data_IF_611136504954
#
_entry.id   IF_611136504954
#
_cell.length_a   1.000
_cell.length_b   1.000
_cell.length_c   1.000
_cell.angle_alpha   90.00
_cell.angle_beta   90.00
_cell.angle_gamma   90.00
#
_symmetry.space_group_name_H-M   'P 1'
#
loop_
_entity.id
_entity.type
_entity.pdbx_description
1 polymer ?
#
# COMPACT_ATOMS: atom_id res chain seq x y z
N UNK A 1 0.66 -21.47 1.44
CA UNK A 1 -0.62 -21.11 2.04
C UNK A 1 0.04 -19.45 2.50
N UNK A 2 -0.89 -18.52 2.19
CA UNK A 2 -0.64 -17.11 2.77
C UNK A 2 -0.31 -16.52 4.02
N UNK A 3 -0.23 -17.85 4.87
CA UNK A 3 -1.05 -17.55 6.51
C UNK A 3 0.09 -18.45 7.12
N UNK A 4 1.67 -18.42 6.27
CA UNK A 4 2.67 -19.16 7.26
C UNK A 4 3.21 -18.31 7.70
N UNK A 5 3.93 -18.18 9.28
CA UNK A 5 4.49 -17.44 10.26
C UNK A 5 5.08 -16.64 9.37
N UNK A 6 6.09 -17.14 8.54
CA UNK A 6 6.90 -16.03 7.78
C UNK A 6 6.51 -16.01 6.10
N UNK A 7 6.11 -14.89 5.52
CA UNK A 7 5.88 -14.88 4.14
C UNK A 7 6.65 -13.80 3.70
N UNK A 8 7.24 -14.03 2.27
CA UNK A 8 7.80 -13.01 1.88
C UNK A 8 7.32 -12.30 0.39
N UNK A 9 7.18 -11.01 0.08
CA UNK A 9 6.76 -10.80 -1.44
C UNK A 9 7.97 -10.15 -1.57
N UNK A 10 8.34 -11.05 -2.92
CA UNK A 10 9.37 -10.17 -4.23
C UNK A 10 8.73 -9.46 -5.02
N UNK A 11 8.80 -8.32 -5.31
CA UNK A 11 8.24 -7.46 -6.50
C UNK A 11 9.99 -7.13 -7.56
N UNK A 12 9.67 -7.91 -8.61
CA UNK A 12 10.62 -7.66 -9.54
C UNK A 12 9.49 -6.78 -10.67
N UNK A 13 10.38 -5.23 -10.74
CA UNK A 13 9.80 -4.59 -11.60
C UNK A 13 11.23 -4.20 -12.76
N UNK A 14 10.42 -3.62 -14.03
CA UNK A 14 11.19 -2.61 -14.62
C UNK A 14 11.54 -1.05 -13.73
N UNK A 15 12.48 -0.56 -14.10
CA UNK A 15 12.83 1.08 -14.08
C UNK A 15 11.83 1.84 -14.13
N UNK A 16 11.15 2.72 -13.02
CA UNK A 16 9.74 3.10 -13.07
C UNK A 16 8.85 2.44 -13.39
N UNK A 17 8.40 1.45 -13.10
CA UNK A 17 7.62 0.48 -12.51
C UNK A 17 7.42 0.51 -10.81
N UNK A 18 7.31 1.75 -10.18
CA UNK A 18 7.78 1.38 -8.77
C UNK A 18 7.05 2.20 -7.83
N UNK A 19 6.08 2.16 -8.19
CA UNK A 19 4.85 3.15 -6.86
C UNK A 19 4.72 2.75 -5.75
N UNK A 20 5.12 1.05 -5.01
CA UNK A 20 5.09 1.35 -3.96
C UNK A 20 6.26 2.34 -3.44
N UNK A 21 7.13 3.13 -4.17
CA UNK A 21 8.24 3.89 -3.36
C UNK A 21 7.95 5.01 -3.05
N UNK A 22 6.68 5.03 -3.96
CA UNK A 22 6.28 6.65 -4.40
C UNK A 22 5.21 6.69 -2.52
N UNK A 23 4.50 5.39 -2.90
CA UNK A 23 3.40 5.42 -1.54
C UNK A 23 4.04 5.02 -0.62
N UNK A 24 4.99 4.46 -0.47
CA UNK A 24 6.14 4.37 0.91
C UNK A 24 6.62 5.58 1.37
N UNK A 25 7.46 6.70 0.62
CA UNK A 25 7.63 8.07 1.07
C UNK A 25 6.69 8.73 1.17
N UNK A 26 5.74 8.74 0.80
CA UNK A 26 4.45 9.66 1.16
C UNK A 26 3.85 9.68 2.60
N UNK A 27 3.69 8.00 3.08
CA UNK A 27 3.84 7.93 4.01
C UNK A 27 4.57 8.29 5.33
N UNK A 28 5.50 7.85 5.42
CA UNK A 28 6.52 8.43 6.04
C UNK A 28 6.73 9.94 6.27
N UNK A 29 6.45 10.83 5.43
CA UNK A 29 6.32 12.17 5.59
C UNK A 29 5.24 12.79 5.74
N UNK A 30 4.13 11.87 5.58
CA UNK A 30 2.19 12.26 6.71
C UNK A 30 1.88 11.50 7.17
N UNK A 31 2.50 11.52 8.22
CA UNK A 31 2.16 10.41 9.58
C UNK A 31 1.05 10.52 9.71
N UNK A 32 -0.02 11.63 9.73
CA UNK A 32 -1.66 11.66 9.61
C UNK A 32 -2.30 10.54 8.68
N UNK A 33 -1.71 10.60 7.18
CA UNK A 33 -2.08 9.95 6.43
C UNK A 33 -2.02 8.34 6.68
N UNK A 34 -0.66 8.15 7.17
CA UNK A 34 -0.28 6.89 7.58
C UNK A 34 -1.60 6.38 8.59
N UNK A 35 -1.75 7.05 9.54
CA UNK A 35 -2.74 6.69 10.39
C UNK A 35 -4.08 6.43 10.45
N UNK A 36 -4.38 7.04 9.20
CA UNK A 36 -5.53 6.84 8.15
C UNK A 36 -5.62 5.76 7.77
N UNK A 37 -4.39 5.17 7.45
CA UNK A 37 -4.49 3.79 6.45
C UNK A 37 -4.27 2.98 7.53
N UNK A 38 -3.65 3.12 8.57
CA UNK A 38 -3.80 1.84 9.46
C UNK A 38 -4.98 1.78 9.70
N UNK A 39 -6.13 2.77 10.43
CA UNK A 39 -7.13 2.90 10.82
C UNK A 39 -8.22 2.15 9.87
N UNK A 40 -8.06 2.32 8.67
CA UNK A 40 -8.67 1.60 7.30
C UNK A 40 -8.79 -0.16 7.40
N UNK A 41 -7.02 -0.54 7.34
CA UNK A 41 -6.90 -1.41 7.55
C UNK A 41 -6.91 -2.63 8.64
N UNK A 42 -7.50 -2.05 9.74
CA UNK A 42 -7.41 -2.81 11.23
C UNK A 42 -9.08 -3.31 10.67
N UNK A 43 -10.14 -2.90 10.53
CA UNK A 43 -11.37 -3.63 10.65
C UNK A 43 -11.49 -4.10 9.19
N UNK A 44 -11.13 -3.93 8.01
CA UNK A 44 -10.89 -4.59 6.31
C UNK A 44 -9.98 -6.21 6.85
N UNK A 45 -8.60 -6.14 7.80
CA UNK A 45 -8.74 -7.37 7.83
C UNK A 45 -9.57 -8.42 8.71
N UNK A 46 -9.92 -8.30 9.41
CA UNK A 46 -11.04 -9.01 10.68
C UNK A 46 -12.26 -9.49 9.51
N UNK A 47 -12.83 -9.02 8.87
CA UNK A 47 -13.81 -8.69 8.11
C UNK A 47 -13.28 -9.84 6.58
N UNK A 48 -11.85 -9.45 5.97
CA UNK A 48 -11.42 -10.27 4.89
C UNK A 48 -10.45 -11.55 5.78
N UNK A 49 -10.52 -11.90 6.84
CA UNK A 49 -9.42 -12.84 7.07
C UNK A 49 -9.29 -13.95 6.38
N UNK A 50 -10.38 -14.41 5.51
CA UNK A 50 -9.87 -15.44 4.85
C UNK A 50 -10.46 -15.48 2.94
N UNK A 51 -10.11 -13.91 3.02
CA UNK A 51 -10.09 -13.21 1.91
C UNK A 51 -9.28 -12.60 1.07
N UNK A 52 -8.25 -12.51 1.28
CA UNK A 52 -7.00 -11.91 0.60
C UNK A 52 -7.28 -10.84 -0.47
N UNK A 53 -7.88 -11.61 -1.67
CA UNK A 53 -8.44 -10.41 -2.46
C UNK A 53 -9.33 -9.43 -2.47
N UNK A 54 -10.63 -9.64 -1.45
CA UNK A 54 -11.46 -8.74 -1.03
C UNK A 54 -10.40 -7.62 0.06
N UNK A 55 -9.73 -7.73 0.74
CA UNK A 55 -8.66 -7.28 1.52
C UNK A 55 -7.96 -6.23 0.33
N UNK A 56 -7.55 -6.83 -0.35
CA UNK A 56 -6.56 -5.96 -1.40
C UNK A 56 -7.22 -5.01 -2.02
N UNK A 57 -8.47 -5.41 -2.51
CA UNK A 57 -9.23 -4.91 -3.36
C UNK A 57 -9.84 -3.25 -2.67
N UNK A 58 -10.30 -4.04 -1.29
CA UNK A 58 -11.12 -2.53 -0.26
C UNK A 58 -10.02 -1.98 0.08
N UNK A 59 -8.32 -1.54 -0.11
CA UNK A 59 -7.44 -0.61 -0.31
C UNK A 59 -7.19 -0.38 -0.94
N UNK A 60 -7.02 -0.99 -2.04
CA UNK A 60 -7.13 -0.29 -3.38
C UNK A 60 -6.58 1.37 -3.77
N UNK A 61 -8.22 1.73 -3.48
CA UNK A 61 -8.53 3.25 -4.09
C UNK A 61 -7.77 4.19 -3.27
N UNK A 62 -7.64 3.77 -1.54
CA UNK A 62 -6.63 4.53 -0.99
C UNK A 62 -5.44 4.37 -1.40
N UNK A 63 -4.36 3.40 -1.42
CA UNK A 63 -3.22 3.21 -1.94
C UNK A 63 -2.85 4.11 -3.52
N UNK A 64 -3.76 3.44 -4.42
CA UNK A 64 -3.73 4.78 -5.60
C UNK A 64 -4.03 5.99 -5.62
N UNK A 65 -4.82 6.44 -4.70
CA UNK A 65 -5.45 7.69 -3.93
C UNK A 65 -3.63 8.71 -3.94
N UNK A 66 -3.17 8.18 -2.85
CA UNK A 66 -1.89 8.48 -2.48
C UNK A 66 -0.53 8.37 -2.71
N UNK A 67 -0.17 7.16 -3.97
CA UNK A 67 0.60 7.04 -4.41
C UNK A 67 0.43 8.21 -5.62
N UNK A 68 -0.78 8.36 -6.54
CA UNK A 68 -0.78 9.87 -7.56
C UNK A 68 -0.75 11.04 -6.82
N UNK A 69 -0.87 11.21 -5.71
CA UNK A 69 -0.50 12.53 -4.74
C UNK A 69 0.95 12.55 -4.34
N UNK A 70 1.82 11.12 -4.27
CA UNK A 70 3.45 11.13 -4.47
C UNK A 70 3.71 11.49 -5.71
N UNK A 71 3.58 11.14 -6.52
CA UNK A 71 3.86 11.11 -7.90
C UNK A 71 3.81 12.53 -8.25
N UNK A 72 2.75 13.45 -8.09
CA UNK A 72 2.68 14.54 -8.12
C UNK A 72 3.35 15.57 -7.16
N UNK A 73 3.94 15.45 -6.29
CA UNK A 73 4.79 15.89 -5.05
C UNK A 73 6.54 15.79 -6.14
N UNK A 74 6.71 14.14 -6.20
CA UNK A 74 8.46 13.74 -5.96
C UNK A 74 8.40 13.73 -7.46
N UNK A 75 7.46 13.83 -8.58
CA UNK A 75 7.88 14.03 -9.78
C UNK A 75 8.79 12.51 -10.12
N UNK A 76 9.95 12.84 -11.38
CA UNK A 76 10.78 11.97 -11.63
C UNK A 76 11.47 11.35 -10.46
N UNK A 77 11.26 10.77 -9.13
CA UNK A 77 12.36 10.40 -7.92
C UNK A 77 12.48 8.63 -8.62
N UNK A 78 12.03 8.25 -8.70
CA UNK A 78 11.94 6.97 -9.07
C UNK A 78 11.62 6.56 -10.75
#
# INVERSE_FOLDING_TARGET
NGFSEKVFHLHLRYAGDNDELYFRDYLIEFPDIAKEYEKLKIPLWKEYEHNRDAYTNAKTEFVKKYTEKAKSIYSNRY
#
